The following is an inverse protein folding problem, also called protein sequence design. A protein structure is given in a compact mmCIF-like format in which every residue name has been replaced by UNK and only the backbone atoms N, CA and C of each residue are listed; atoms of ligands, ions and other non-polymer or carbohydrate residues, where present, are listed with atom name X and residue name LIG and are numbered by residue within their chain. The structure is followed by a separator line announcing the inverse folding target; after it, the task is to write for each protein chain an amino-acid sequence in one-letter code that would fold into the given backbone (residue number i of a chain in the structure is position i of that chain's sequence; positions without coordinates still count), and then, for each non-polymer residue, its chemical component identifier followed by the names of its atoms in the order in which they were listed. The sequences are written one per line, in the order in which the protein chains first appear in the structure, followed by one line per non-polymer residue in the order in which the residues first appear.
data_IF_391908834334
#
_entry.id   IF_391908834334
#
_cell.length_a   1.000
_cell.length_b   1.000
_cell.length_c   1.000
_cell.angle_alpha   90.00
_cell.angle_beta   90.00
_cell.angle_gamma   90.00
#
_symmetry.space_group_name_H-M   'P 1'
#
loop_
_entity.id
_entity.type
_entity.pdbx_description
1 polymer ?
#
# COMPACT_ATOMS: atom_id res chain seq x y z
N UNK A 1 18.72 16.31 -25.54
CA UNK A 1 18.65 14.59 -25.17
C UNK A 1 17.27 14.72 -24.53
N UNK A 2 16.23 14.39 -25.37
CA UNK A 2 15.08 14.18 -24.22
C UNK A 2 14.83 13.39 -23.02
N UNK A 3 15.22 13.57 -21.44
CA UNK A 3 15.48 12.57 -20.62
C UNK A 3 14.32 12.09 -20.41
N UNK A 4 13.72 10.80 -20.80
CA UNK A 4 12.44 9.97 -20.57
C UNK A 4 12.62 10.09 -18.45
N UNK A 5 11.34 10.30 -18.98
CA UNK A 5 10.38 10.43 -17.74
C UNK A 5 9.77 9.58 -17.05
N UNK A 6 9.60 8.26 -16.26
CA UNK A 6 8.90 7.36 -16.07
C UNK A 6 7.79 7.87 -14.95
N UNK A 7 6.30 7.76 -14.58
CA UNK A 7 5.68 8.08 -13.71
C UNK A 7 5.18 6.45 -13.46
N UNK A 8 5.56 6.13 -11.84
CA UNK A 8 4.87 4.26 -11.69
C UNK A 8 3.83 4.88 -10.55
N UNK A 9 2.96 4.55 -10.27
CA UNK A 9 1.98 4.85 -9.35
C UNK A 9 2.10 3.25 -8.34
N UNK A 10 1.75 3.83 -7.33
CA UNK A 10 2.56 2.71 -6.38
C UNK A 10 1.06 2.82 -5.71
N UNK A 11 0.11 1.50 -5.37
CA UNK A 11 -1.46 1.49 -4.96
C UNK A 11 -0.86 0.04 -4.09
N UNK A 12 -1.83 0.09 -2.72
CA UNK A 12 -1.61 -0.89 -1.99
C UNK A 12 -3.33 -0.90 -0.74
N UNK A 13 -3.44 -1.55 -0.36
CA UNK A 13 -4.68 -2.20 0.88
C UNK A 13 -5.54 -1.59 -0.11
N UNK A 14 -6.15 -2.26 -0.60
CA UNK A 14 -7.65 -1.80 -2.09
C UNK A 14 -8.74 -2.13 -0.74
N UNK A 15 -8.81 -3.29 -0.17
CA UNK A 15 -9.32 -4.18 0.69
C UNK A 15 -11.32 -4.30 -0.06
N UNK A 16 -11.29 -4.07 -1.38
CA UNK A 16 -12.30 -3.94 -1.78
C UNK A 16 -12.83 -5.50 -1.92
N UNK A 17 -14.49 -5.79 -1.70
CA UNK A 17 -15.06 -6.78 -0.87
C UNK A 17 -14.69 -7.24 0.45
N UNK A 18 -13.75 -6.68 1.19
CA UNK A 18 -13.46 -6.80 2.29
C UNK A 18 -13.86 -5.68 2.96
N UNK A 19 -13.07 -4.77 3.17
CA UNK A 19 -13.45 -2.95 3.75
C UNK A 19 -14.57 -2.40 2.72
N UNK A 20 -14.41 -2.35 2.15
CA UNK A 20 -14.86 -1.14 0.44
C UNK A 20 -15.32 -1.64 -0.20
N UNK A 21 -17.02 -1.28 -0.18
CA UNK A 21 -17.86 -2.37 -0.82
C UNK A 21 -17.64 -1.97 -2.33
N UNK A 22 -16.58 -0.74 -2.87
CA UNK A 22 -16.28 -0.72 -4.50
C UNK A 22 -14.93 0.20 -4.90
N UNK A 23 -14.45 0.00 -6.01
CA UNK A 23 -13.56 0.80 -6.23
C UNK A 23 -13.32 2.35 -5.81
N UNK A 24 -12.84 2.99 -5.14
CA UNK A 24 -12.83 4.80 -5.05
C UNK A 24 -12.87 5.55 -6.31
N UNK A 25 -13.56 6.18 -6.64
CA UNK A 25 -13.35 6.72 -8.14
C UNK A 25 -12.32 7.66 -7.97
N UNK A 26 -11.74 8.54 -6.91
CA UNK A 26 -10.33 9.04 -6.66
C UNK A 26 -9.53 8.22 -7.28
N UNK A 27 -9.44 6.81 -6.80
CA UNK A 27 -7.88 5.81 -7.16
C UNK A 27 -8.03 6.06 -9.11
N UNK A 28 -9.38 5.62 -9.63
CA UNK A 28 -8.88 5.84 -10.89
C UNK A 28 -8.32 6.60 -11.40
N UNK A 29 -8.93 8.11 -11.03
CA UNK A 29 -8.44 9.68 -11.39
C UNK A 29 -6.89 9.48 -11.10
N UNK A 30 -6.52 8.97 -9.88
CA UNK A 30 -5.00 8.88 -9.57
C UNK A 30 -4.19 8.63 -10.10
N UNK A 31 -4.38 7.63 -10.78
CA UNK A 31 -3.57 6.54 -11.34
C UNK A 31 -3.39 7.13 -12.95
N UNK A 32 -4.64 7.98 -12.97
CA UNK A 32 -4.17 8.45 -15.46
C UNK A 32 -2.68 8.77 -15.16
N UNK A 33 -2.34 8.52 -16.63
CA UNK A 33 -1.01 8.95 -16.92
C UNK A 33 0.15 8.59 -16.13
N UNK A 34 0.24 7.35 -15.73
CA UNK A 34 1.51 6.98 -15.29
C UNK A 34 1.95 6.04 -16.33
N UNK A 35 2.67 5.57 -16.20
CA UNK A 35 3.52 4.47 -17.20
C UNK A 35 3.44 2.61 -16.67
N UNK A 36 3.30 2.64 -15.33
CA UNK A 36 3.13 1.41 -14.78
C UNK A 36 2.58 1.70 -13.52
N UNK A 37 1.77 0.43 -13.31
CA UNK A 37 1.17 0.55 -11.73
C UNK A 37 1.37 -0.86 -11.10
N UNK A 38 1.57 -0.47 -9.90
CA UNK A 38 2.50 -1.35 -8.70
C UNK A 38 1.50 -1.42 -7.60
N UNK A 39 1.21 -2.78 -7.62
CA UNK A 39 -0.40 -3.24 -6.65
C UNK A 39 0.96 -3.59 -5.30
N UNK A 40 1.03 -3.40 -4.55
CA UNK A 40 1.68 -4.28 -3.08
C UNK A 40 1.11 -4.74 -2.18
N UNK A 41 -0.20 -5.51 -2.91
CA UNK A 41 -0.88 -6.44 -1.97
C UNK A 41 -2.31 -5.77 -1.44
N UNK A 42 -2.87 -6.73 -0.73
CA UNK A 42 -3.83 -6.80 -0.18
C UNK A 42 -5.15 -6.20 -0.93
N UNK A 43 -5.21 -6.85 -2.50
CA UNK A 43 -6.50 -6.09 -3.44
C UNK A 43 -7.49 -6.78 -3.25
N UNK A 44 -7.36 -8.13 -2.65
CA UNK A 44 -8.89 -8.50 -2.14
C UNK A 44 -9.68 -8.98 -3.25
N UNK A 45 -10.18 -8.29 -4.60
CA UNK A 45 -10.83 -8.81 -5.71
C UNK A 45 -9.70 -8.07 -6.80
N UNK A 46 -9.83 -9.17 -7.90
CA UNK A 46 -9.73 -9.32 -9.18
C UNK A 46 -9.81 -8.28 -10.22
N UNK A 47 -10.95 -7.98 -10.05
CA UNK A 47 -11.56 -6.87 -10.38
C UNK A 47 -10.65 -5.12 -10.26
N UNK A 48 -10.41 -4.96 -9.33
CA UNK A 48 -9.12 -4.02 -9.21
C UNK A 48 -8.58 -4.02 -9.52
N UNK A 49 -8.15 -4.88 -10.24
CA UNK A 49 -6.56 -4.97 -10.82
C UNK A 49 -7.08 -4.85 -12.43
N UNK A 50 -7.99 -5.17 -13.07
CA UNK A 50 -8.88 -5.34 -14.24
C UNK A 50 -8.95 -3.70 -14.55
N UNK A 51 -9.77 -2.92 -13.02
CA UNK A 51 -10.09 -1.65 -13.95
C UNK A 51 -8.81 -0.62 -13.72
N UNK A 52 -7.70 -1.12 -12.73
CA UNK A 52 -6.15 -0.43 -12.99
C UNK A 52 -5.88 -0.40 -14.03
N UNK A 53 -5.91 -1.63 -14.85
CA UNK A 53 -5.19 -2.13 -16.11
C UNK A 53 -5.43 -1.15 -17.66
N UNK A 54 -6.86 -0.85 -17.31
CA UNK A 54 -7.32 0.40 -18.57
C UNK A 54 -6.47 1.22 -17.99
N UNK A 55 -6.25 2.21 -17.10
CA UNK A 55 -4.96 2.95 -16.87
C UNK A 55 -3.87 2.95 -17.03
N UNK A 56 -3.21 1.95 -17.09
CA UNK A 56 -1.75 1.37 -17.23
C UNK A 56 -1.28 -0.09 -17.11
N UNK A 57 -0.55 -0.91 -17.36
CA UNK A 57 0.11 -2.30 -16.53
C UNK A 57 0.36 -2.21 -15.59
N UNK A 58 -0.61 -3.42 -15.23
CA UNK A 58 -0.41 -3.34 -13.60
C UNK A 58 0.55 -4.71 -12.97
N UNK A 59 1.32 -4.14 -12.69
CA UNK A 59 2.23 -5.58 -11.77
C UNK A 59 1.52 -5.37 -10.15
N UNK A 60 1.12 -6.98 -9.49
CA UNK A 60 0.56 -6.88 -7.95
C UNK A 60 1.18 -7.98 -7.08
N UNK A 61 1.40 -7.74 -5.79
CA UNK A 61 2.28 -9.14 -5.24
C UNK A 61 0.78 -9.32 -4.08
N UNK A 62 1.19 -10.32 -3.92
CA UNK A 62 0.07 -11.40 -2.41
C UNK A 62 -0.01 -9.98 -1.21
N UNK A 63 -0.71 -9.79 -1.08
CA UNK A 63 -1.01 -9.38 0.53
C UNK A 63 -1.73 -10.30 1.73
N UNK A 64 -2.04 -10.59 3.14
CA UNK A 64 -2.77 -11.48 3.50
C UNK A 64 -3.84 -11.46 3.16
N UNK A 65 -5.22 -10.67 3.51
CA UNK A 65 -6.35 -10.87 2.87
C UNK A 65 -6.98 -11.40 1.76
N UNK A 66 -5.53 -11.23 0.70
CA UNK A 66 -5.51 -11.75 -0.55
C UNK A 66 -5.02 -13.56 -0.72
N UNK A 67 -4.61 -13.54 0.63
CA UNK A 67 -4.57 -15.13 0.45
C UNK A 67 -6.23 -15.83 1.04
N UNK A 68 -6.84 -14.91 2.31
CA UNK A 68 -7.93 -15.45 2.66
C UNK A 68 -9.25 -15.06 1.56
N UNK A 69 -8.92 -14.29 0.77
CA UNK A 69 -10.23 -14.10 -0.59
C UNK A 69 -9.69 -15.15 -1.52
N UNK A 70 -8.93 -15.80 -1.38
CA UNK A 70 -8.06 -16.72 -2.14
C UNK A 70 -7.54 -16.64 -3.88
N UNK A 71 -7.23 -15.39 -3.83
CA UNK A 71 -6.60 -14.58 -4.63
C UNK A 71 -5.33 -14.77 -4.49
N UNK A 72 -4.35 -15.68 -6.02
CA UNK A 72 -3.61 -16.22 -6.29
C UNK A 72 -2.35 -15.06 -6.94
N UNK A 73 -1.35 -14.12 -5.94
CA UNK A 73 -0.83 -13.12 -6.50
C UNK A 73 1.01 -13.80 -6.36
N UNK A 74 2.18 -13.59 -7.06
CA UNK A 74 3.14 -13.68 -6.55
C UNK A 74 3.45 -12.95 -4.78
N UNK A 75 4.07 -13.63 -4.29
CA UNK A 75 3.99 -13.13 -3.20
C UNK A 75 5.31 -11.67 -2.94
N UNK A 76 5.97 -11.74 -4.01
CA UNK A 76 6.84 -10.43 -3.82
C UNK A 76 7.13 -10.46 -5.75
N UNK A 77 7.86 -9.51 -6.15
CA UNK A 77 8.29 -9.42 -7.86
C UNK A 77 9.54 -8.47 -7.45
N UNK A 78 10.12 -8.03 -8.77
CA UNK A 78 10.95 -7.21 -8.85
C UNK A 78 11.24 -6.48 -10.26
N UNK A 79 10.81 -5.49 -10.38
CA UNK A 79 10.75 -4.54 -11.99
C UNK A 79 12.30 -3.58 -12.16
N UNK A 80 12.38 -3.84 -13.22
CA UNK A 80 13.19 -2.69 -13.67
C UNK A 80 13.11 -1.68 -14.71
N UNK A 81 12.16 -0.11 -14.14
CA UNK A 81 12.18 0.78 -15.04
C UNK A 81 13.08 2.17 -15.04
N UNK A 82 13.10 2.74 -15.47
CA UNK A 82 14.36 3.81 -16.22
C UNK A 82 15.74 3.33 -15.32
N UNK A 83 16.11 1.96 -15.58
CA UNK A 83 17.16 1.83 -14.62
C UNK A 83 17.58 1.36 -13.31
N UNK A 84 16.05 1.90 -13.13
CA UNK A 84 15.87 1.68 -11.48
C UNK A 84 15.03 0.27 -11.11
N UNK A 85 16.23 -0.48 -10.05
CA UNK A 85 15.57 -1.73 -9.85
C UNK A 85 13.98 -1.53 -8.57
N UNK A 86 13.27 -1.92 -8.60
CA UNK A 86 12.12 -1.57 -7.60
C UNK A 86 11.47 -2.66 -7.35
N UNK A 87 11.60 -3.39 -6.20
CA UNK A 87 11.46 -4.26 -4.99
C UNK A 87 10.06 -4.11 -4.38
N UNK A 88 9.16 -5.34 -4.38
CA UNK A 88 7.73 -5.35 -3.91
C UNK A 88 7.28 -6.24 -3.06
N UNK A 89 6.53 -6.30 -2.09
CA UNK A 89 6.08 -7.39 -1.71
C UNK A 89 5.61 -6.70 -0.29
N UNK A 90 3.94 -7.44 0.18
CA UNK A 90 3.37 -6.91 0.95
C UNK A 90 4.01 -6.34 2.39
N UNK A 91 4.85 -6.82 3.08
CA UNK A 91 5.42 -6.53 4.31
C UNK A 91 4.66 -6.79 5.74
N UNK A 92 3.53 -8.19 5.47
CA UNK A 92 3.34 -8.90 6.16
C UNK A 92 4.22 -10.21 6.72
N UNK A 93 4.19 -10.24 8.01
CA UNK A 93 4.98 -11.26 8.36
C UNK A 93 4.81 -12.14 9.29
N UNK A 94 4.99 -13.10 9.69
CA UNK A 94 4.56 -14.13 10.83
C UNK A 94 3.88 -13.65 12.04
N UNK A 95 2.91 -14.15 12.37
CA UNK A 95 1.70 -13.62 13.24
C UNK A 95 2.50 -12.97 14.68
N UNK A 96 3.50 -13.88 15.30
CA UNK A 96 3.98 -13.68 16.05
C UNK A 96 4.80 -12.38 16.19
N UNK A 97 5.43 -12.23 15.45
CA UNK A 97 6.25 -10.84 14.99
C UNK A 97 5.27 -9.75 14.90
N UNK A 98 4.14 -9.94 14.12
CA UNK A 98 2.84 -9.05 13.62
C UNK A 98 2.49 -8.52 15.64
N UNK A 99 1.90 -9.62 15.90
CA UNK A 99 1.53 -9.19 17.53
C UNK A 99 2.65 -8.21 18.07
N UNK A 100 3.80 -8.91 18.23
CA UNK A 100 4.46 -8.17 19.08
C UNK A 100 4.84 -6.58 18.29
N UNK A 101 4.65 -5.96 17.45
CA UNK A 101 4.76 -4.97 16.29
C UNK A 101 3.87 -4.50 16.96
N UNK A 102 2.36 -4.59 17.16
CA UNK A 102 0.67 -3.58 17.52
C UNK A 102 1.28 -3.64 19.07
N UNK A 103 1.13 -4.86 19.84
CA UNK A 103 1.83 -4.15 21.24
C UNK A 103 2.70 -3.43 21.61
N UNK A 104 3.94 -3.12 20.90
CA UNK A 104 4.66 -2.48 21.08
C UNK A 104 4.18 -1.10 20.29
N UNK A 105 3.54 -1.18 19.10
CA UNK A 105 3.32 0.35 18.84
C UNK A 105 1.88 0.81 19.72
N UNK A 106 0.92 -0.01 20.43
CA UNK A 106 0.10 0.35 21.71
C UNK A 106 1.02 1.06 22.67
N UNK A 107 1.81 0.04 22.87
CA UNK A 107 2.34 0.71 24.16
C UNK A 107 2.90 2.27 23.85
N UNK A 108 3.93 2.44 22.61
CA UNK A 108 4.75 3.86 22.15
C UNK A 108 3.19 4.60 22.18
N UNK A 109 2.14 4.36 21.21
CA UNK A 109 1.21 5.21 20.75
C UNK A 109 1.29 5.47 19.48
N UNK A 110 1.82 4.79 18.77
CA UNK A 110 2.22 5.00 17.26
C UNK A 110 2.78 3.62 16.61
N UNK A 111 2.46 3.23 15.23
CA UNK A 111 2.52 2.57 14.60
C UNK A 111 3.95 2.25 14.40
N UNK A 112 5.16 1.39 14.13
CA UNK A 112 6.18 1.03 14.04
C UNK A 112 6.37 0.42 12.99
N UNK A 113 7.06 0.67 11.53
CA UNK A 113 7.16 -0.22 10.36
C UNK A 113 8.26 -0.46 10.06
N UNK A 114 9.46 -0.02 11.15
CA UNK A 114 10.93 0.12 11.19
C UNK A 114 11.38 -1.87 11.28
N UNK A 115 10.87 -2.76 11.65
CA UNK A 115 10.88 -3.91 11.99
C UNK A 115 10.65 -4.45 10.37
N UNK A 116 9.40 -3.63 9.73
CA UNK A 116 8.87 -4.30 8.61
C UNK A 116 9.98 -4.33 7.64
N UNK A 117 10.27 -2.98 7.52
CA UNK A 117 11.48 -2.03 6.37
C UNK A 117 12.69 -3.11 6.24
N UNK A 118 12.74 -3.49 7.52
CA UNK A 118 13.86 -3.98 7.91
C UNK A 118 14.39 -5.29 7.00
N UNK A 119 12.96 -6.08 7.38
CA UNK A 119 12.70 -7.56 6.94
C UNK A 119 12.68 -7.25 5.16
N UNK A 120 11.81 -6.64 5.19
CA UNK A 120 11.96 -6.31 3.56
C UNK A 120 13.02 -5.90 2.55
N UNK A 121 14.23 -5.44 3.49
CA UNK A 121 15.36 -4.91 2.59
C UNK A 121 16.36 -6.33 2.65
N UNK A 122 16.25 -7.00 3.70
CA UNK A 122 16.91 -8.53 3.89
C UNK A 122 16.56 -9.01 2.79
N UNK A 123 14.92 -9.51 2.40
CA UNK A 123 14.11 -10.51 1.66
C UNK A 123 14.28 -9.90 0.23
N UNK A 124 14.04 -9.01 -0.09
CA UNK A 124 14.72 -8.04 -1.13
C UNK A 124 15.48 -8.19 -2.08
N UNK A 125 16.62 -7.58 -1.37
CA UNK A 125 18.32 -7.66 -0.91
C UNK A 125 18.60 -6.83 -2.33
N UNK A 126 19.46 -6.80 -3.43
CA UNK A 126 19.94 -5.83 -3.86
C UNK A 126 18.76 -5.14 -4.83
N UNK A 127 18.28 -4.15 -4.46
CA UNK A 127 17.21 -3.08 -5.68
C UNK A 127 16.97 -1.55 -4.81
N UNK A 128 16.91 -0.72 -5.71
CA UNK A 128 16.94 0.83 -5.47
C UNK A 128 15.85 1.11 -4.38
N UNK A 129 14.87 0.92 -5.00
CA UNK A 129 13.37 0.93 -4.40
C UNK A 129 12.86 -0.25 -3.45
N UNK A 130 11.94 0.10 -2.56
CA UNK A 130 11.10 -1.35 -1.71
C UNK A 130 10.09 -0.33 -1.52
N UNK A 131 8.99 -1.26 -2.51
CA UNK A 131 7.38 -0.59 -1.93
C UNK A 131 6.92 -2.28 -1.50
N UNK A 132 5.95 -1.33 -0.58
CA UNK A 132 5.12 -1.84 0.37
C UNK A 132 3.96 -1.67 0.78
N UNK A 133 2.91 -2.21 1.39
CA UNK A 133 1.51 -2.06 1.87
C UNK A 133 1.26 -2.61 3.73
N UNK A 134 0.29 -2.91 4.08
CA UNK A 134 -0.14 -3.81 5.22
C UNK A 134 -0.29 -2.72 6.62
N UNK A 135 0.52 -1.65 6.40
CA UNK A 135 0.18 -0.65 7.64
C UNK A 135 -0.64 0.23 7.51
N UNK A 136 -0.97 0.22 6.59
CA UNK A 136 -1.90 1.61 5.79
C UNK A 136 -1.66 2.83 6.16
N UNK A 137 -0.18 3.09 6.28
CA UNK A 137 0.22 4.36 7.05
C UNK A 137 1.36 4.07 5.92
N UNK A 138 1.62 5.84 5.43
CA UNK A 138 2.87 6.67 4.75
C UNK A 138 4.10 5.97 5.50
N UNK A 139 5.07 6.08 4.98
CA UNK A 139 6.56 5.16 5.22
C UNK A 139 7.46 5.73 4.25
N UNK A 140 8.58 6.63 4.43
CA UNK A 140 9.45 7.36 3.80
C UNK A 140 11.02 6.84 4.48
N UNK A 141 11.92 6.45 4.03
CA UNK A 141 12.98 6.14 4.97
C UNK A 141 13.81 5.33 3.54
N UNK A 142 15.37 5.87 3.90
CA UNK A 142 16.79 5.36 2.83
C UNK A 142 17.38 4.39 4.15
N UNK A 143 17.39 2.94 3.70
CA UNK A 143 18.04 2.20 4.08
C UNK A 143 19.45 1.77 3.49
N UNK A 144 20.68 2.59 4.12
CA UNK A 144 21.45 2.50 3.16
C UNK A 144 21.31 3.24 1.85
N UNK A 145 21.60 2.27 1.02
CA UNK A 145 21.39 3.15 -0.42
C UNK A 145 20.09 2.68 -1.38
N UNK A 146 19.08 2.04 -0.12
CA UNK A 146 17.62 1.65 -0.86
C UNK A 146 16.57 2.64 -0.08
N UNK A 147 15.99 2.98 -0.99
CA UNK A 147 14.82 4.04 -0.66
C UNK A 147 13.74 2.55 -0.62
N UNK A 148 12.64 3.24 0.98
CA UNK A 148 11.79 1.90 1.18
C UNK A 148 10.74 2.81 1.46
N UNK A 149 9.91 2.58 0.63
CA UNK A 149 8.49 3.47 0.40
C UNK A 149 7.27 2.54 0.88
N UNK A 150 5.91 3.28 1.46
CA UNK A 150 4.89 2.91 1.25
C UNK A 150 3.89 4.23 1.54
N UNK A 151 2.61 3.99 0.15
CA UNK A 151 2.32 4.93 0.58
C UNK A 151 0.82 5.14 1.40
N UNK A 152 0.29 4.32 1.88
CA UNK A 152 -0.73 4.34 2.95
C UNK A 152 -1.86 3.73 2.11
N UNK A 153 -2.81 3.36 2.29
CA UNK A 153 -4.32 2.79 1.86
C UNK A 153 -4.95 3.81 0.93
N UNK A 154 -5.73 2.80 0.81
CA UNK A 154 -6.59 3.43 -0.36
C UNK A 154 -8.11 4.46 0.01
N UNK A 155 -8.24 3.48 1.66
CA UNK A 155 -9.26 4.01 2.82
C UNK A 155 -8.38 4.67 3.89
N UNK A 156 -9.66 5.39 4.47
CA UNK A 156 -9.48 5.85 5.92
C UNK A 156 -9.48 4.90 7.31
N UNK A 157 -8.43 3.92 7.56
CA UNK A 157 -8.10 3.08 8.44
C UNK A 157 -9.18 3.63 9.59
N UNK A 158 -10.09 4.38 9.88
CA UNK A 158 -11.06 4.70 11.06
C UNK A 158 -12.34 4.06 10.71
N UNK A 159 -12.53 3.53 9.37
CA UNK A 159 -13.97 2.92 8.84
C UNK A 159 -13.73 1.30 9.20
N UNK A 160 -12.05 0.94 9.56
CA UNK A 160 -12.37 -0.36 9.67
C UNK A 160 -13.28 -1.05 10.94
N UNK A 161 -14.58 -1.63 10.38
CA UNK A 161 -15.47 -2.19 11.29
C UNK A 161 -15.03 -2.96 12.40
N UNK A 162 -14.05 -3.82 12.08
CA UNK A 162 -12.89 -5.08 12.66
C UNK A 162 -12.18 -4.72 14.23
N UNK A 163 -12.24 -3.01 14.54
CA UNK A 163 -11.46 -2.89 15.70
C UNK A 163 -13.17 -2.24 16.45
N UNK A 164 -13.91 -2.95 17.05
CA UNK A 164 -14.79 -2.66 18.37
C UNK A 164 -14.25 -3.15 19.24
N UNK A 165 -13.18 -2.26 19.83
CA UNK A 165 -12.50 -2.80 20.79
C UNK A 165 -13.29 -2.19 22.26
N UNK A 166 -13.53 -2.96 23.25
CA UNK A 166 -14.33 -2.14 24.88
C UNK A 166 -13.16 -2.38 25.59
N UNK A 167 -13.41 -1.63 26.61
CA UNK A 167 -12.86 -1.04 27.91
C UNK A 167 -11.25 -0.47 27.79
N UNK A 168 -9.89 -1.08 28.83
CA UNK A 168 -8.87 -0.29 28.92
C UNK A 168 -8.12 -0.60 26.95
N UNK A 169 -8.68 -1.73 26.36
CA UNK A 169 -8.18 -1.62 25.23
C UNK A 169 -8.57 -0.22 23.97
N UNK A 170 -9.54 0.28 24.22
CA UNK A 170 -10.14 1.10 23.66
C UNK A 170 -9.55 2.69 23.49
N UNK A 171 -8.95 2.95 25.04
CA UNK A 171 -7.95 3.42 25.06
C UNK A 171 -6.94 3.39 24.35
N UNK A 172 -6.23 2.53 24.30
CA UNK A 172 -4.96 2.05 23.97
C UNK A 172 -5.26 2.25 22.64
N UNK A 173 -6.08 1.75 21.59
CA UNK A 173 -6.34 2.20 20.24
C UNK A 173 -6.43 3.59 19.86
N UNK A 174 -6.94 4.11 20.84
CA UNK A 174 -7.32 5.63 20.24
C UNK A 174 -6.23 6.71 20.46
N UNK A 175 -5.12 5.89 21.42
CA UNK A 175 -4.02 6.31 22.11
C UNK A 175 -3.20 6.20 20.34
N UNK A 176 -2.84 4.82 19.99
CA UNK A 176 -2.54 4.26 18.82
C UNK A 176 -3.01 4.73 17.51
N UNK A 177 -4.42 5.14 17.12
CA UNK A 177 -4.32 6.15 16.37
C UNK A 177 -4.17 7.13 16.18
N UNK A 178 -4.16 7.97 17.29
CA UNK A 178 -3.81 9.48 17.56
C UNK A 178 -2.47 9.85 17.11
N UNK A 179 -1.63 8.52 17.55
CA UNK A 179 0.05 8.31 17.50
C UNK A 179 0.06 8.22 15.40
N UNK A 180 -0.75 8.03 14.77
CA UNK A 180 -1.08 7.59 13.49
C UNK A 180 -0.54 9.04 12.60
N UNK A 181 0.49 9.53 12.03
CA UNK A 181 0.23 10.58 10.86
C UNK A 181 -0.57 11.23 10.08
N UNK A 182 -1.23 12.77 10.24
CA UNK A 182 -2.33 12.58 9.77
C UNK A 182 -1.82 12.15 8.11
N UNK A 183 -1.27 12.42 7.40
CA UNK A 183 -0.84 11.71 6.39
C UNK A 183 -1.56 10.18 5.72
N UNK A 184 -1.55 9.35 7.51
CA UNK A 184 -2.12 7.98 7.65
C UNK A 184 -3.22 7.69 7.85
N UNK A 185 -4.21 9.08 7.87
CA UNK A 185 -5.74 9.12 8.17
C UNK A 185 -6.60 9.63 6.89
N UNK A 186 -5.69 9.94 5.58
CA UNK A 186 -6.29 10.30 4.65
C UNK A 186 -6.11 9.54 3.52
N UNK A 187 -7.06 8.83 2.49
CA UNK A 187 -6.84 7.54 1.42
C UNK A 187 -5.76 8.60 0.04
N UNK A 188 -4.85 7.39 0.34
CA UNK A 188 -3.43 7.63 -0.66
C UNK A 188 -2.90 6.63 -1.57
N UNK A 189 -2.18 7.54 -2.63
CA UNK A 189 -1.56 6.52 -3.51
C UNK A 189 -0.03 6.81 -3.06
N UNK A 190 0.72 6.29 -3.77
CA UNK A 190 2.11 7.08 -3.75
C UNK A 190 2.27 7.34 -5.89
N UNK A 191 3.17 8.04 -5.78
CA UNK A 191 3.93 8.32 -7.54
C UNK A 191 5.51 8.54 -7.22
N UNK A 192 5.96 7.55 -8.29
CA UNK A 192 7.46 7.11 -7.88
C UNK A 192 7.78 8.25 -9.57
N UNK A 193 8.67 8.98 -9.28
CA UNK A 193 9.27 10.02 -11.07
C UNK A 193 10.38 9.67 -11.04
N UNK A 194 10.65 9.12 -12.05
CA UNK A 194 11.70 8.18 -12.50
C UNK A 194 12.56 9.35 -13.27
N UNK A 195 13.58 10.33 -13.20
CA UNK A 195 14.13 10.57 -14.10
C UNK A 195 15.56 10.68 -14.04
N UNK A 196 16.32 10.36 -15.00
CA UNK A 196 17.94 10.04 -15.31
C UNK A 196 18.44 9.45 -13.88
N UNK A 197 18.19 8.27 -13.89
CA UNK A 197 18.63 7.36 -12.39
C UNK A 197 17.57 7.68 -10.99
N UNK A 198 17.13 9.07 -11.13
CA UNK A 198 16.84 9.21 -9.80
C UNK A 198 15.69 9.51 -9.48
N UNK A 199 15.00 8.91 -8.22
CA UNK A 199 13.59 8.48 -8.05
C UNK A 199 13.46 9.79 -6.70
N UNK A 200 12.02 10.10 -7.41
CA UNK A 200 11.43 11.53 -6.98
C UNK A 200 10.36 10.53 -6.19
N UNK A 201 9.75 9.77 -4.82
CA UNK A 201 8.55 9.58 -4.22
C UNK A 201 7.83 10.83 -3.86
N UNK A 202 6.45 10.44 -3.86
CA UNK A 202 5.25 11.57 -3.55
C UNK A 202 4.07 10.68 -3.14
N UNK A 203 3.52 11.00 -1.95
CA UNK A 203 1.94 10.80 -1.82
C UNK A 203 0.95 11.47 -2.44
N UNK A 204 0.45 10.92 -2.60
CA UNK A 204 -0.86 11.77 -3.22
C UNK A 204 -2.01 10.94 -3.08
N UNK A 205 -2.79 12.20 -1.74
CA UNK A 205 -4.45 11.94 -1.66
C UNK A 205 -5.23 11.52 -2.41
N UNK A 206 -6.06 10.91 -1.93
CA UNK A 206 -7.50 10.45 -2.90
C UNK A 206 -8.62 11.00 -2.68
N UNK A 207 -8.59 11.93 -3.32
CA UNK A 207 -9.95 12.66 -3.53
C UNK A 207 -11.55 12.27 -3.63
N UNK A 208 -11.69 12.17 -2.97
CA UNK A 208 -13.89 12.11 -2.91
C UNK A 208 -13.63 10.28 -2.62
N UNK A 209 -12.58 9.32 -2.17
CA UNK A 209 -12.70 8.54 -1.47
C UNK A 209 -13.47 7.66 -0.81
N UNK A 210 -14.85 9.22 -0.11
CA UNK A 210 -16.01 8.65 0.34
C UNK A 210 -17.30 8.28 -1.03
N UNK A 211 -16.93 8.40 -2.13
CA UNK A 211 -17.71 7.95 -2.97
C UNK A 211 -17.14 6.73 -4.06
N UNK A 212 -18.01 5.55 -3.68
CA UNK A 212 -17.46 3.78 -4.28
C UNK A 212 -18.50 4.11 -5.80
N UNK A 213 -16.98 3.83 -6.36
CA UNK A 213 -17.69 3.15 -7.68
C UNK A 213 -18.94 2.16 -7.52
N UNK A 214 -20.20 1.53 -7.84
CA UNK A 214 -20.45 0.37 -7.78
C UNK A 214 -20.26 -0.59 -9.00
N UNK A 215 -19.11 -1.38 -8.52
CA UNK A 215 -19.05 -2.88 -10.07
C UNK A 215 -19.90 -3.38 -10.19
N UNK A 216 -20.98 -2.98 -11.75
CA UNK A 216 -21.69 -4.04 -11.62
C UNK A 216 -21.65 -5.39 -11.43
N UNK A 217 -22.83 -6.52 -10.81
CA UNK A 217 -22.12 -7.61 -10.60
C UNK A 217 -22.55 -8.37 -11.50
N UNK A 218 -21.89 -9.01 -12.53
CA UNK A 218 -21.89 -10.11 -13.43
C UNK A 218 -22.24 -11.08 -13.58
N UNK A 219 -23.54 -11.11 -12.48
CA UNK A 219 -24.20 -12.64 -12.56
C UNK A 219 -25.17 -12.25 -12.96
N UNK A 220 -25.79 -12.34 -13.94
CA UNK A 220 -26.77 -13.21 -14.68
C UNK A 220 -26.31 -14.41 -15.74
#
# INVERSE_FOLDING_TARGET
MSSDVYRVAVVCDTHVGDTLAAIPEGLIAAVRGVDLILHAGDVTDALVLDALAVCAPVIAVQGNHDRDAGLVLPAQHVVTIGGIRIGMAHGDRHWITEYASILRGLLRGRPSMHGAARALVRRLGNVDVIVFGHFHCPYLAWWGQTLVFSPGAVYVVEADPEIEVRGIRRRLVRRFRRGVPVGGRTPSIGILEIRDGVVTPTVVPILGALRSVSVPNGRD
#
